data_IF_709691268428
#
_entry.id   IF_709691268428
#
_cell.length_a   1.000
_cell.length_b   1.000
_cell.length_c   1.000
_cell.angle_alpha   90.00
_cell.angle_beta   90.00
_cell.angle_gamma   90.00
#
_symmetry.space_group_name_H-M   'P 1'
#
loop_
_entity.id
_entity.type
_entity.pdbx_description
1 polymer ?
#
# COMPACT_ATOMS: atom_id res chain seq x y z
N UNK A 1 -8.93 -14.01 19.59
CA UNK A 1 -9.42 -13.06 18.47
C UNK A 1 -9.13 -12.69 17.90
N UNK A 2 -8.13 -12.05 17.35
CA UNK A 2 -7.08 -11.25 16.25
C UNK A 2 -5.57 -11.70 16.77
N UNK A 3 -4.97 -11.48 18.01
CA UNK A 3 -3.80 -12.35 17.90
C UNK A 3 -3.97 -13.79 17.19
N UNK A 4 -5.04 -14.91 17.55
CA UNK A 4 -5.06 -16.16 16.72
C UNK A 4 -5.00 -15.69 15.34
N UNK A 5 -5.32 -14.44 14.51
CA UNK A 5 -5.31 -14.36 13.28
C UNK A 5 -4.17 -14.52 12.64
N UNK A 6 -3.35 -13.82 13.35
CA UNK A 6 -2.04 -13.34 13.24
C UNK A 6 -1.36 -14.39 13.72
N UNK A 7 -0.94 -15.08 14.57
CA UNK A 7 -0.44 -15.99 15.01
C UNK A 7 -0.65 -17.16 13.87
N UNK A 8 -2.10 -17.70 13.27
CA UNK A 8 -2.37 -18.46 12.29
C UNK A 8 -1.29 -17.72 10.85
N UNK A 9 -1.10 -16.61 10.54
CA UNK A 9 -0.63 -16.00 9.56
C UNK A 9 0.86 -16.36 9.82
N UNK A 10 1.64 -16.39 11.10
CA UNK A 10 2.79 -16.61 10.94
C UNK A 10 3.15 -18.16 10.82
N UNK A 11 2.21 -19.11 11.31
CA UNK A 11 2.78 -20.33 11.57
C UNK A 11 1.93 -21.01 10.41
N UNK A 12 1.36 -20.22 9.27
CA UNK A 12 0.81 -21.00 8.24
C UNK A 12 1.14 -20.54 6.96
N UNK A 13 1.46 -19.32 6.86
CA UNK A 13 1.85 -18.39 5.54
C UNK A 13 3.39 -18.59 5.30
N UNK A 14 3.76 -18.72 4.44
CA UNK A 14 5.56 -18.38 3.84
C UNK A 14 5.21 -17.06 3.10
N UNK A 15 6.25 -16.63 3.24
CA UNK A 15 6.69 -14.98 2.38
C UNK A 15 5.91 -14.26 2.76
N UNK A 16 5.21 -14.23 4.06
CA UNK A 16 4.82 -13.05 5.08
C UNK A 16 4.98 -11.94 5.22
N UNK A 17 4.19 -10.68 4.33
CA UNK A 17 4.74 -9.58 4.82
C UNK A 17 3.83 -8.45 5.24
N UNK A 18 4.23 -7.13 5.48
CA UNK A 18 3.22 -6.48 6.06
C UNK A 18 3.00 -4.91 4.80
N UNK A 19 2.27 -4.83 4.36
CA UNK A 19 1.82 -3.70 3.30
C UNK A 19 1.51 -2.55 3.95
N UNK A 20 1.94 -1.29 4.15
CA UNK A 20 1.41 -0.71 4.61
C UNK A 20 1.95 1.16 3.88
N UNK A 21 0.63 1.37 4.18
CA UNK A 21 1.03 3.32 3.85
C UNK A 21 1.16 4.01 5.95
N UNK A 22 1.29 3.10 6.94
CA UNK A 22 1.68 3.86 7.88
C UNK A 22 -0.04 4.10 8.20
N UNK A 23 -1.13 4.26 7.77
CA UNK A 23 -2.50 4.17 8.67
C UNK A 23 -2.88 3.43 10.09
N UNK A 24 -3.42 4.02 10.91
CA UNK A 24 -3.28 3.80 11.86
C UNK A 24 -3.84 2.13 12.18
N UNK A 25 -4.54 1.67 11.49
CA UNK A 25 -4.78 -0.24 11.45
C UNK A 25 -3.23 -0.89 10.87
N UNK A 26 -2.90 -0.35 10.12
CA UNK A 26 -1.10 -0.90 9.79
C UNK A 26 -0.29 -0.94 11.31
N UNK A 27 -0.65 0.14 11.74
CA UNK A 27 0.25 0.13 12.85
C UNK A 27 0.16 -0.53 14.59
N UNK A 28 -1.54 -0.21 14.62
CA UNK A 28 -1.54 -1.72 15.63
C UNK A 28 -1.51 -3.02 15.13
N UNK A 29 -1.38 -3.26 13.64
CA UNK A 29 -1.08 -4.82 13.24
C UNK A 29 0.73 -4.89 13.32
N UNK A 30 1.37 -3.83 13.00
CA UNK A 30 2.91 -3.83 13.62
C UNK A 30 3.06 -3.61 15.42
N UNK A 31 1.98 -3.20 15.83
CA UNK A 31 2.74 -3.64 17.40
C UNK A 31 2.32 -4.60 17.47
N UNK A 32 0.97 -5.17 17.31
CA UNK A 32 0.75 -6.26 17.73
C UNK A 32 2.00 -7.42 17.51
N UNK A 33 2.08 -7.46 16.64
CA UNK A 33 3.55 -8.24 15.48
C UNK A 33 4.50 -8.30 16.77
N UNK A 34 5.19 -7.06 17.12
CA UNK A 34 6.05 -6.77 17.77
C UNK A 34 6.20 -7.16 18.97
N UNK A 35 5.03 -7.41 19.48
CA UNK A 35 4.87 -7.99 20.94
C UNK A 35 4.71 -9.34 21.28
N UNK A 36 4.85 -10.29 19.90
CA UNK A 36 4.96 -11.52 20.12
C UNK A 36 6.16 -12.25 20.30
N UNK A 37 5.89 -13.17 20.98
CA UNK A 37 6.90 -14.38 21.72
C UNK A 37 7.33 -15.69 21.36
N UNK A 38 7.84 -16.52 21.61
CA UNK A 38 8.34 -17.67 21.49
C UNK A 38 7.94 -18.07 19.99
N UNK A 39 7.13 -19.40 19.91
CA UNK A 39 7.28 -19.72 18.64
C UNK A 39 6.53 -18.69 17.69
N UNK A 40 5.85 -17.77 17.83
CA UNK A 40 5.11 -16.59 16.80
C UNK A 40 6.45 -15.30 17.12
N UNK A 41 7.28 -15.78 17.52
CA UNK A 41 8.06 -14.64 17.46
C UNK A 41 8.87 -14.35 15.77
N UNK A 42 8.46 -14.03 14.90
CA UNK A 42 8.46 -13.21 13.19
C UNK A 42 8.83 -12.38 13.37
N UNK A 43 9.68 -12.25 12.38
CA UNK A 43 10.22 -10.72 11.81
C UNK A 43 9.39 -10.46 10.27
N UNK A 44 8.38 -10.22 10.65
CA UNK A 44 7.66 -10.11 9.60
C UNK A 44 7.89 -8.72 9.03
N UNK A 45 8.78 -8.94 7.59
CA UNK A 45 9.12 -7.44 7.22
C UNK A 45 7.68 -5.74 6.66
N UNK A 46 8.48 -4.96 6.38
CA UNK A 46 7.19 -3.72 6.12
C UNK A 46 7.81 -4.07 4.74
N UNK A 47 6.62 -3.68 3.57
CA UNK A 47 6.73 -2.84 2.89
C UNK A 47 6.29 -1.65 2.35
N UNK A 48 6.59 -0.25 2.48
CA UNK A 48 6.30 0.61 2.08
C UNK A 48 6.46 1.09 0.63
N UNK A 49 5.46 1.76 0.32
CA UNK A 49 5.36 2.25 -1.13
C UNK A 49 5.53 3.73 -0.99
N UNK A 50 6.76 3.99 -1.02
CA UNK A 50 6.80 5.35 -1.80
C UNK A 50 6.21 6.45 -3.05
N UNK A 51 5.73 6.67 -2.32
CA UNK A 51 5.41 7.27 -4.33
C UNK A 51 5.26 8.77 -4.72
N UNK A 52 6.11 9.08 -3.89
CA UNK A 52 7.04 10.47 -3.94
C UNK A 52 6.66 11.28 -3.65
N UNK A 53 4.82 11.28 -3.84
CA UNK A 53 3.74 12.75 -3.26
C UNK A 53 3.51 12.27 -1.47
N UNK A 54 4.01 11.14 -0.92
CA UNK A 54 3.51 11.39 0.55
C UNK A 54 3.80 12.63 1.08
N UNK A 55 3.33 13.27 2.41
CA UNK A 55 3.20 14.45 3.34
C UNK A 55 4.99 14.00 4.35
N UNK A 56 5.67 15.25 4.84
CA UNK A 56 6.59 15.01 5.43
C UNK A 56 6.14 14.28 6.76
N UNK A 57 5.08 14.40 7.14
CA UNK A 57 4.48 13.86 8.67
C UNK A 57 4.67 12.31 8.22
N UNK A 58 4.57 11.79 7.34
CA UNK A 58 4.25 10.35 7.25
C UNK A 58 5.98 10.04 6.85
N UNK A 59 6.98 10.47 5.86
CA UNK A 59 7.99 9.95 6.02
C UNK A 59 8.46 10.22 7.81
N UNK A 60 8.67 11.16 8.44
CA UNK A 60 8.80 11.43 9.49
C UNK A 60 8.31 10.32 10.53
N UNK A 61 7.01 9.76 10.12
CA UNK A 61 6.40 8.18 10.66
C UNK A 61 7.07 7.30 10.67
N UNK A 62 8.01 7.61 9.22
CA UNK A 62 8.53 6.31 8.33
C UNK A 62 9.84 5.91 10.19
N UNK A 63 10.14 6.84 9.73
CA UNK A 63 11.82 7.02 10.98
C UNK A 63 11.38 6.73 12.49
N UNK A 64 10.43 7.28 13.04
CA UNK A 64 9.92 6.95 14.22
C UNK A 64 9.34 5.74 14.70
N UNK A 65 8.82 4.99 13.76
CA UNK A 65 8.67 3.58 13.81
C UNK A 65 9.85 2.87 13.45
N UNK A 66 10.81 3.00 12.29
CA UNK A 66 12.39 1.90 12.37
C UNK A 66 12.55 2.00 14.06
N UNK A 67 12.64 3.74 14.22
CA UNK A 67 13.44 3.61 15.53
C UNK A 67 12.78 2.32 16.91
N UNK A 68 11.27 2.90 17.04
CA UNK A 68 10.59 2.10 17.72
C UNK A 68 10.40 0.45 17.79
N UNK A 69 10.42 -0.02 16.75
CA UNK A 69 10.26 -1.51 16.72
C UNK A 69 11.34 -2.15 15.87
N UNK A 70 12.39 -1.70 15.26
CA UNK A 70 13.64 -2.04 14.50
C UNK A 70 12.70 -3.26 13.60
N UNK A 71 12.09 -3.39 12.90
CA UNK A 71 11.73 -3.91 11.98
C UNK A 71 12.17 -3.73 10.44
N UNK A 72 12.38 -4.52 9.93
CA UNK A 72 12.61 -3.98 8.37
C UNK A 72 12.05 -3.50 7.21
N UNK A 73 12.10 -2.33 7.15
CA UNK A 73 11.22 -0.89 5.95
C UNK A 73 11.58 -1.26 4.60
N UNK A 74 10.98 -2.24 3.76
CA UNK A 74 11.80 -2.16 2.48
C UNK A 74 10.98 -1.28 1.88
N UNK A 75 10.76 -0.33 0.93
CA UNK A 75 10.95 1.31 0.40
C UNK A 75 10.56 0.80 -0.83
N UNK A 76 9.55 0.83 -1.47
CA UNK A 76 9.70 0.77 -3.34
C UNK A 76 9.48 2.07 -3.86
N UNK A 77 9.56 2.33 -4.32
CA UNK A 77 9.48 3.78 -5.24
C UNK A 77 8.87 2.84 -6.80
N UNK A 78 8.56 4.54 -7.53
CA UNK A 78 8.12 4.07 -9.06
C UNK A 78 9.62 3.70 -9.80
N UNK A 79 9.55 2.75 -10.81
CA UNK A 79 10.57 2.73 -11.57
C UNK A 79 11.59 3.65 -11.78
N UNK A 80 12.58 3.67 -11.38
CA UNK A 80 13.84 4.81 -12.41
C UNK A 80 13.77 5.89 -11.81
N UNK A 81 13.07 6.40 -10.31
CA UNK A 81 12.23 7.41 -9.62
C UNK A 81 12.86 7.38 -8.32
N UNK A 82 13.59 8.39 -8.40
CA UNK A 82 14.14 8.83 -6.53
C UNK A 82 13.98 9.75 -6.23
N UNK A 83 13.32 10.93 -6.82
CA UNK A 83 13.00 12.28 -6.76
C UNK A 83 11.24 12.59 -7.39
N UNK A 84 10.65 13.53 -6.68
CA UNK A 84 9.65 14.09 -7.61
C UNK A 84 10.21 14.37 -9.01
N UNK A 85 11.25 15.33 -9.23
CA UNK A 85 11.62 16.05 -10.59
C UNK A 85 12.14 14.22 -11.43
N UNK A 86 12.69 13.28 -11.03
CA UNK A 86 12.75 11.99 -11.91
C UNK A 86 10.99 11.87 -12.44
N UNK A 87 10.18 12.00 -11.57
CA UNK A 87 8.92 11.23 -11.67
C UNK A 87 8.13 12.19 -12.53
N UNK A 88 8.59 13.43 -12.42
CA UNK A 88 8.28 14.87 -13.50
C UNK A 88 8.62 14.72 -14.77
N UNK A 89 9.84 14.96 -14.83
CA UNK A 89 10.45 14.33 -15.85
C UNK A 89 10.21 13.47 -16.77
N UNK A 90 9.72 12.17 -15.85
CA UNK A 90 9.37 10.80 -16.96
C UNK A 90 8.09 10.97 -17.19
N UNK A 91 7.01 11.60 -16.44
CA UNK A 91 5.63 11.03 -16.50
C UNK A 91 4.57 12.25 -17.13
N UNK A 92 5.76 13.62 -16.70
CA UNK A 92 4.85 14.30 -16.88
C UNK A 92 4.55 15.08 -15.39
N UNK A 93 4.16 16.83 -15.37
CA UNK A 93 4.11 17.25 -13.94
C UNK A 93 2.36 16.47 -13.95
N UNK A 94 1.88 16.81 -12.87
CA UNK A 94 0.32 16.26 -12.29
C UNK A 94 -0.01 15.71 -12.76
N UNK A 95 0.57 14.09 -12.96
CA UNK A 95 -0.24 12.98 -13.65
C UNK A 95 -1.32 13.27 -12.61
N UNK A 96 -1.32 13.08 -11.92
CA UNK A 96 -2.82 12.32 -11.00
C UNK A 96 -3.94 13.08 -11.07
N UNK A 97 -3.93 14.29 -12.05
CA UNK A 97 -5.18 15.24 -12.59
C UNK A 97 -4.85 15.18 -14.42
N UNK A 98 -4.13 14.55 -15.15
CA UNK A 98 -3.60 14.57 -16.44
C UNK A 98 -4.39 12.63 -16.87
N UNK A 99 -3.96 11.80 -15.82
CA UNK A 99 -3.60 10.48 -15.84
C UNK A 99 -4.16 9.55 -14.51
N UNK A 100 -5.46 10.01 -14.10
CA UNK A 100 -5.17 9.43 -12.57
C UNK A 100 -4.80 7.54 -12.67
N UNK A 101 -5.61 7.04 -13.72
CA UNK A 101 -4.90 5.47 -13.55
C UNK A 101 -3.65 5.46 -14.16
N UNK A 102 -3.28 5.93 -14.79
CA UNK A 102 -1.88 6.06 -15.07
C UNK A 102 -0.92 6.46 -14.04
N UNK A 103 -0.98 7.45 -12.90
CA UNK A 103 -0.43 7.47 -12.19
C UNK A 103 -0.84 6.66 -10.73
N UNK A 104 -1.43 6.04 -10.71
CA UNK A 104 -2.16 4.45 -10.03
C UNK A 104 -1.39 3.64 -10.18
N UNK A 105 -0.95 3.60 -11.23
CA UNK A 105 -0.22 2.23 -11.37
C UNK A 105 1.07 2.20 -11.61
N UNK A 106 1.83 3.70 -11.94
CA UNK A 106 3.12 3.86 -11.68
C UNK A 106 3.55 4.01 -10.58
N UNK A 107 2.50 4.36 -10.17
CA UNK A 107 3.15 5.03 -8.49
C UNK A 107 2.79 4.42 -7.24
N UNK A 108 2.12 3.49 -7.61
CA UNK A 108 0.93 2.33 -6.62
C UNK A 108 1.13 0.48 -6.92
N UNK A 109 0.86 0.40 -8.36
CA UNK A 109 0.61 -0.77 -8.32
C UNK A 109 1.54 -1.53 -8.61
N UNK A 110 2.78 -0.71 -9.73
CA UNK A 110 3.80 -1.34 -10.15
C UNK A 110 4.82 -0.98 -9.10
N UNK A 111 5.06 -0.78 -8.39
CA UNK A 111 5.74 -0.91 -7.10
C UNK A 111 5.85 -1.82 -5.76
N UNK A 112 4.47 -1.94 -6.36
CA UNK A 112 3.77 -2.94 -5.17
C UNK A 112 4.01 -4.40 -5.50
N UNK A 113 3.46 -4.86 -7.02
CA UNK A 113 3.89 -6.25 -7.79
C UNK A 113 5.33 -6.62 -7.73
N UNK A 114 6.13 -5.34 -8.22
CA UNK A 114 7.56 -5.68 -8.01
C UNK A 114 7.96 -6.08 -6.95
N UNK A 115 7.83 -5.34 -5.50
CA UNK A 115 7.86 -5.70 -4.47
C UNK A 115 8.17 -7.25 -3.97
N UNK A 116 6.37 -7.51 -4.04
CA UNK A 116 6.13 -8.66 -3.99
C UNK A 116 7.10 -9.61 -4.79
N UNK A 117 7.07 -9.82 -6.15
CA UNK A 117 8.08 -10.60 -6.82
C UNK A 117 9.03 -10.52 -6.55
N UNK A 118 10.39 -9.73 -6.38
CA UNK A 118 11.57 -9.56 -6.06
C UNK A 118 11.58 -9.77 -3.95
N UNK A 119 10.35 -9.53 -3.42
CA UNK A 119 11.13 -10.34 -2.09
C UNK A 119 10.31 -11.50 -2.04
N UNK A 120 9.61 -12.16 -3.09
CA UNK A 120 9.06 -13.26 -2.68
C UNK A 120 7.61 -13.48 -2.04
N UNK A 121 7.43 -12.35 -1.95
CA UNK A 121 5.69 -12.70 -1.07
C UNK A 121 4.66 -12.96 -1.49
N UNK A 122 4.54 -14.39 -0.63
CA UNK A 122 3.17 -14.88 -1.02
C UNK A 122 2.11 -14.40 -0.37
N UNK A 123 2.05 -14.00 0.96
CA UNK A 123 0.92 -13.37 1.79
C UNK A 123 1.34 -12.02 2.08
N UNK A 124 0.45 -10.82 2.07
CA UNK A 124 0.49 -9.62 2.57
C UNK A 124 -0.43 -9.68 3.43
N UNK A 125 -0.02 -8.68 5.19
CA UNK A 125 -0.98 -8.56 5.71
C UNK A 125 -1.38 -6.83 5.26
N UNK A 126 -2.87 -6.21 5.39
CA UNK A 126 -2.37 -4.96 5.06
C UNK A 126 -3.80 -4.35 6.44
N UNK A 127 -3.89 -2.86 6.38
CA UNK A 127 -4.63 -2.10 7.09
C UNK A 127 -6.02 -2.11 6.93
N UNK A 128 -6.28 -2.86 5.93
CA UNK A 128 -8.40 -2.74 5.42
C UNK A 128 -9.04 -3.17 6.60
N UNK A 129 -10.19 -2.41 6.42
CA UNK A 129 -11.27 -2.83 8.06
C UNK A 129 -12.52 -2.54 7.19
N UNK A 130 -13.86 -3.35 7.48
CA UNK A 130 -15.15 -3.26 6.86
C UNK A 130 -16.06 -1.82 7.17
N UNK A 131 -15.39 -0.90 8.73
CA UNK A 131 -15.61 0.16 8.82
C UNK A 131 -15.03 1.12 8.25
N UNK A 132 -14.32 1.43 6.93
CA UNK A 132 -13.79 1.89 6.43
C UNK A 132 -14.61 2.46 4.76
N UNK A 133 -15.94 2.07 5.09
CA UNK A 133 -17.04 2.19 4.02
C UNK A 133 -16.73 1.96 2.25
N UNK A 134 -17.43 2.18 1.51
CA UNK A 134 -17.33 2.08 -0.09
C UNK A 134 -16.68 0.47 -0.14
N UNK A 135 -16.19 0.20 -0.66
CA UNK A 135 -15.47 -1.15 -1.07
C UNK A 135 -15.04 -2.21 0.19
N UNK A 136 -14.92 -1.44 0.92
CA UNK A 136 -14.77 -2.13 1.91
C UNK A 136 -15.49 -2.99 2.60
N UNK A 137 -16.52 -2.30 2.85
CA UNK A 137 -17.76 -2.50 3.70
C UNK A 137 -18.12 -4.46 3.42
N UNK A 138 -17.62 -5.31 2.47
CA UNK A 138 -17.92 -6.67 2.28
C UNK A 138 -16.97 -7.38 2.33
N UNK A 139 -15.57 -6.88 2.76
CA UNK A 139 -14.55 -7.04 2.69
C UNK A 139 -14.33 -8.67 3.73
N UNK A 140 -13.71 -9.33 3.08
CA UNK A 140 -12.96 -10.79 3.47
C UNK A 140 -11.80 -11.05 4.50
N UNK A 141 -11.69 -11.57 5.86
CA UNK A 141 -10.46 -11.84 6.30
C UNK A 141 -9.22 -12.05 5.80
N UNK A 142 -9.58 -12.81 4.34
CA UNK A 142 -8.51 -13.40 3.78
C UNK A 142 -9.17 -13.04 2.14
N UNK A 143 -8.30 -13.19 1.63
CA UNK A 143 -8.66 -12.44 0.24
C UNK A 143 -7.73 -13.23 -0.46
N UNK A 144 -7.64 -13.47 -1.81
CA UNK A 144 -6.77 -13.77 -2.92
C UNK A 144 -6.67 -13.15 -4.47
N UNK A 145 -5.65 -12.09 -4.80
CA UNK A 145 -5.76 -12.01 -6.11
C UNK A 145 -5.53 -12.50 -6.81
N UNK A 146 -5.90 -12.35 -8.24
CA UNK A 146 -5.41 -13.02 -9.70
C UNK A 146 -4.04 -13.57 -9.70
N UNK A 147 -3.16 -13.02 -9.40
CA UNK A 147 -1.78 -13.37 -9.19
C UNK A 147 -1.18 -14.72 -7.73
N UNK A 148 -2.55 -14.89 -7.28
CA UNK A 148 -2.27 -15.43 -6.17
C UNK A 148 -1.52 -15.63 -4.90
N UNK A 149 -1.24 -14.14 -4.37
CA UNK A 149 -1.09 -12.99 -3.00
C UNK A 149 -1.96 -13.32 -2.31
N UNK A 150 -1.95 -13.56 -1.41
CA UNK A 150 -3.06 -14.08 -0.22
C UNK A 150 -3.01 -12.87 0.43
N UNK A 151 -4.05 -12.19 0.40
CA UNK A 151 -3.97 -10.23 1.72
C UNK A 151 -4.98 -10.44 2.44
N UNK A 152 -4.59 -10.27 3.87
CA UNK A 152 -4.98 -10.70 5.44
C UNK A 152 -5.45 -9.38 5.70
N UNK A 153 -6.63 -8.97 6.49
CA UNK A 153 -6.96 -8.07 6.64
C UNK A 153 -7.65 -8.20 8.22
N UNK A 154 -6.40 -8.72 9.34
CA UNK A 154 -6.59 -9.21 10.64
C UNK A 154 -7.91 -8.28 11.32
N UNK A 155 -7.33 -7.00 11.15
CA UNK A 155 -8.83 -6.03 11.43
C UNK A 155 -9.86 -5.51 11.61
N UNK A 156 -10.55 -6.55 10.11
CA UNK A 156 -11.64 -6.71 9.55
C UNK A 156 -12.83 -6.19 9.92
N UNK A 157 -12.92 -6.23 11.05
CA UNK A 157 -14.38 -6.53 12.05
C UNK A 157 -13.65 -5.18 13.28
N UNK A 158 -12.50 -4.77 13.32
CA UNK A 158 -12.43 -3.56 14.12
C UNK A 158 -13.15 -1.72 13.83
N UNK A 159 -13.82 -1.38 14.13
CA UNK A 159 -14.41 0.19 14.19
C UNK A 159 -12.81 1.18 14.60
N UNK A 160 -12.71 2.10 13.53
CA UNK A 160 -12.02 3.33 13.98
C UNK A 160 -12.02 3.16 15.35
N UNK A 161 -12.19 3.69 16.48
CA UNK A 161 -12.64 3.72 17.80
C UNK A 161 -11.87 2.65 18.55
N UNK A 162 -11.93 1.73 17.85
CA UNK A 162 -11.02 0.35 18.60
C UNK A 162 -9.93 0.31 17.85
N UNK A 163 -9.35 0.79 16.74
CA UNK A 163 -8.15 0.89 16.63
C UNK A 163 -7.21 2.46 17.45
N UNK A 164 -8.32 3.25 17.36
CA UNK A 164 -7.31 4.12 18.19
C UNK A 164 -7.68 4.03 19.53
N UNK A 165 -8.24 3.43 20.05
CA UNK A 165 -7.97 3.10 21.55
C UNK A 165 -6.79 2.19 22.17
N UNK A 166 -6.73 0.91 20.72
CA UNK A 166 -5.80 0.34 20.67
C UNK A 166 -4.16 1.26 20.95
N UNK A 167 -4.23 2.06 19.65
CA UNK A 167 -3.03 3.21 19.54
C UNK A 167 -2.61 4.23 20.94
N UNK A 168 -3.99 4.47 21.40
CA UNK A 168 -3.82 5.22 22.77
C UNK A 168 -2.99 4.43 23.74
N UNK A 169 -3.54 3.54 24.07
CA UNK A 169 -3.62 2.72 25.52
C UNK A 169 -2.19 1.83 25.06
N UNK A 170 -1.44 1.79 24.01
CA UNK A 170 -0.38 0.87 23.69
C UNK A 170 0.96 1.85 23.81
N UNK A 171 0.39 3.30 23.30
CA UNK A 171 1.20 4.38 23.09
C UNK A 171 2.20 4.50 21.30
N UNK A 172 1.51 3.84 20.34
CA UNK A 172 1.92 3.53 19.03
C UNK A 172 2.12 4.65 18.47
N UNK A 173 3.34 5.08 17.75
CA UNK A 173 3.48 5.98 17.04
C UNK A 173 2.90 6.48 16.12
N UNK A 174 1.75 7.29 15.80
CA UNK A 174 0.98 8.06 14.69
C UNK A 174 1.33 8.79 13.83
N UNK A 175 1.00 9.39 12.89
CA UNK A 175 1.02 10.22 11.90
C UNK A 175 0.23 11.68 12.14
N UNK A 176 0.98 12.22 12.66
CA UNK A 176 0.42 13.79 13.44
C UNK A 176 -0.29 14.59 12.41
N UNK A 177 -0.56 14.22 11.09
CA UNK A 177 -1.70 15.21 10.64
C UNK A 177 -2.91 14.18 11.03
N UNK A 178 -3.18 13.33 12.01
CA UNK A 178 -4.52 12.42 12.51
C UNK A 178 -4.85 13.76 13.36
N UNK A 179 -3.84 14.38 14.29
CA UNK A 179 -4.47 15.96 14.78
C UNK A 179 -5.01 16.85 14.41
N UNK A 180 -4.32 17.03 13.10
CA UNK A 180 -5.14 17.84 12.24
C UNK A 180 -6.84 17.41 11.60
N UNK A 181 -6.98 16.53 11.93
CA UNK A 181 -8.47 16.37 11.13
C UNK A 181 -8.00 14.86 10.05
N UNK A 182 -6.94 14.77 9.79
CA UNK A 182 -6.81 13.41 9.07
C UNK A 182 -6.81 12.22 9.23
N UNK A 183 -8.08 11.44 8.99
CA UNK A 183 -8.34 10.31 9.65
C UNK A 183 -7.94 9.40 8.77
N UNK A 184 -7.69 9.45 7.50
CA UNK A 184 -7.16 8.77 6.02
C UNK A 184 -6.26 9.21 5.49
N UNK A 185 -5.13 8.83 5.75
CA UNK A 185 -3.66 9.79 5.14
C UNK A 185 -3.04 9.03 3.85
N UNK A 186 -2.71 9.43 2.53
CA UNK A 186 -1.69 8.46 1.64
C UNK A 186 -1.10 10.27 0.42
N UNK A 187 -1.09 10.49 -0.44
CA UNK A 187 -0.62 11.55 -1.10
C UNK A 187 -1.20 12.96 -0.75
N UNK A 188 -0.29 13.75 -0.52
CA UNK A 188 -0.86 14.97 -0.38
C UNK A 188 -1.41 15.78 -1.10
N UNK A 189 -1.45 15.65 -3.13
CA UNK A 189 -2.76 16.06 -3.54
C UNK A 189 -3.35 15.75 -2.87
N UNK A 190 -4.41 14.12 -2.85
CA UNK A 190 -5.26 13.52 -3.24
C UNK A 190 -5.57 13.40 -1.36
N UNK A 191 -5.35 14.18 -0.65
CA UNK A 191 -5.79 13.99 0.70
C UNK A 191 -6.21 15.16 1.54
N UNK A 192 -7.50 15.26 1.68
CA UNK A 192 -7.79 16.18 2.66
C UNK A 192 -8.34 15.91 4.14
N UNK A 193 -8.68 16.84 5.17
CA UNK A 193 -8.82 16.31 6.57
C UNK A 193 -10.99 16.51 6.64
N UNK A 194 -11.11 15.52 7.48
CA UNK A 194 -12.57 15.51 7.80
C UNK A 194 -12.95 15.99 8.91
N UNK A 195 -13.99 16.58 9.03
CA UNK A 195 -14.79 17.29 10.03
C UNK A 195 -15.16 15.88 10.81
N UNK A 196 -15.64 16.38 12.07
CA UNK A 196 -16.68 15.64 12.83
C UNK A 196 -17.90 15.19 12.47
N UNK A 197 -17.97 14.08 12.42
CA UNK A 197 -19.33 13.11 12.17
C UNK A 197 -18.86 12.67 10.89
N UNK A 198 -18.10 13.04 9.86
CA UNK A 198 -17.46 12.43 8.82
C UNK A 198 -16.78 11.32 8.51
N UNK A 199 -17.36 10.21 7.60
CA UNK A 199 -16.59 8.67 7.34
C UNK A 199 -15.24 8.99 7.39
N UNK A 200 -14.40 8.28 8.16
CA UNK A 200 -12.81 8.00 8.06
C UNK A 200 -12.26 8.57 6.86
N UNK A 201 -12.92 7.63 5.73
CA UNK A 201 -12.35 8.00 4.44
C UNK A 201 -12.81 9.28 3.75
N UNK A 202 -13.36 10.02 3.81
CA UNK A 202 -14.37 10.95 3.34
C UNK A 202 -13.28 12.00 2.74
N UNK A 203 -12.00 12.21 3.28
CA UNK A 203 -10.67 12.87 2.93
C UNK A 203 -9.90 12.79 1.33
N UNK A 204 -10.12 11.49 1.23
CA UNK A 204 -10.05 10.82 0.20
C UNK A 204 -10.25 10.81 -1.06
N UNK A 205 -10.23 11.27 -1.98
CA UNK A 205 -10.42 11.48 -3.25
C UNK A 205 -12.20 12.60 -3.55
N UNK A 206 -12.15 13.39 -2.76
CA UNK A 206 -13.05 14.64 -2.00
C UNK A 206 -12.98 15.04 -3.76
N UNK A 207 -14.81 14.66 -4.33
CA UNK A 207 -15.19 15.28 -5.14
C UNK A 207 -14.77 14.69 -6.49
N UNK A 208 -14.47 13.27 -6.18
CA UNK A 208 -14.05 12.20 -7.58
C UNK A 208 -15.10 11.22 -7.44
N UNK A 209 -15.30 10.51 -8.65
CA UNK A 209 -15.70 8.69 -8.57
C UNK A 209 -15.26 7.51 -7.60
N UNK A 210 -14.03 8.16 -7.62
CA UNK A 210 -13.01 7.18 -6.58
C UNK A 210 -13.04 6.66 -4.92
N UNK A 211 -13.16 5.64 -5.15
CA UNK A 211 -13.83 4.75 -3.40
C UNK A 211 -12.54 4.27 -3.11
N UNK A 212 -11.34 3.69 -4.06
CA UNK A 212 -10.71 2.47 -3.13
C UNK A 212 -9.32 3.02 -4.30
N UNK A 213 -8.00 2.31 -3.65
CA UNK A 213 -6.67 2.96 -3.98
C UNK A 213 -6.58 1.83 -5.68
N UNK A 214 -5.72 1.65 -6.39
CA UNK A 214 -5.48 0.79 -7.46
C UNK A 214 -4.66 -0.60 -7.01
N UNK A 215 -3.76 -0.91 -6.08
CA UNK A 215 -3.02 -1.52 -5.62
C UNK A 215 -4.14 -2.89 -4.99
N UNK A 216 -5.45 -2.19 -4.88
CA UNK A 216 -6.63 -3.45 -3.78
C UNK A 216 -7.42 -3.75 -5.17
N UNK A 217 -7.21 -3.55 -6.34
CA UNK A 217 -7.93 -4.22 -7.27
C UNK A 217 -7.21 -5.70 -7.48
N UNK A 218 -8.62 -6.50 -7.90
CA UNK A 218 -8.30 -7.47 -7.84
C UNK A 218 -7.76 -7.87 -9.19
N UNK A 219 -7.76 -7.02 -10.47
CA UNK A 219 -6.86 -7.72 -11.80
C UNK A 219 -5.55 -6.91 -11.92
N UNK A 220 -4.61 -7.86 -11.88
CA UNK A 220 -2.95 -7.36 -12.22
C UNK A 220 -3.13 -6.19 -13.21
N UNK A 221 -2.99 -5.28 -13.29
CA UNK A 221 -2.79 -4.12 -14.44
C UNK A 221 -1.39 -3.97 -14.83
N UNK A 222 -0.47 -4.66 -14.26
CA UNK A 222 1.09 -4.74 -14.31
C UNK A 222 1.01 -5.91 -14.91
N UNK A 223 0.91 -6.87 -14.73
CA UNK A 223 0.62 -8.27 -15.93
C UNK A 223 0.37 -7.96 -16.92
N UNK A 224 -0.65 -6.96 -17.63
CA UNK A 224 -1.13 -6.47 -18.50
C UNK A 224 0.02 -5.70 -19.50
N UNK A 225 0.07 -4.66 -18.53
CA UNK A 225 1.19 -3.32 -19.02
C UNK A 225 2.41 -3.95 -19.43
N UNK A 226 3.15 -4.99 -18.63
CA UNK A 226 4.50 -5.77 -19.38
C UNK A 226 4.10 -6.02 -20.72
N UNK A 227 3.19 -7.45 -20.21
CA UNK A 227 2.47 -8.28 -21.92
C UNK A 227 2.50 -7.47 -22.64
N UNK A 228 2.17 -5.97 -22.71
CA UNK A 228 1.46 -4.67 -23.79
C UNK A 228 3.07 -4.02 -23.85
N UNK A 229 4.28 -3.73 -23.27
CA UNK A 229 5.42 -3.47 -23.29
C UNK A 229 6.14 -4.32 -24.33
N UNK A 230 6.10 -5.36 -23.93
CA UNK A 230 7.08 -6.73 -24.23
C UNK A 230 6.28 -7.13 -25.78
N UNK A 231 5.26 -6.76 -26.01
CA UNK A 231 4.62 -6.90 -27.54
C UNK A 231 4.75 -5.71 -28.23
N UNK A 232 4.99 -4.37 -27.24
CA UNK A 232 5.65 -3.38 -28.27
C UNK A 232 7.38 -3.71 -28.39
N UNK A 233 7.93 -3.69 -27.68
CA UNK A 233 9.20 -4.01 -27.92
C UNK A 233 9.17 -5.18 -28.81
N UNK A 234 9.08 -6.06 -29.04
CA UNK A 234 9.08 -7.17 -30.21
C UNK A 234 8.43 -6.58 -30.99
N UNK A 235 7.87 -6.03 -31.53
CA UNK A 235 7.03 -5.31 -32.74
C UNK A 235 7.84 -3.89 -32.99
N UNK A 236 8.41 -3.29 -32.42
CA UNK A 236 9.64 -2.36 -32.77
C UNK A 236 11.16 -3.38 -33.30
N UNK A 237 11.42 -4.14 -32.36
CA UNK A 237 12.38 -4.68 -32.93
C UNK A 237 12.54 -5.83 -34.18
N UNK A 238 10.82 -6.11 -34.64
CA UNK A 238 10.81 -7.04 -35.80
C UNK A 238 10.46 -5.30 -36.62
N UNK A 239 10.08 -4.42 -36.79
CA UNK A 239 9.95 -3.64 -37.53
C UNK A 239 11.33 -3.26 -37.93
N UNK A 240 12.20 -2.49 -37.28
CA UNK A 240 14.07 -2.60 -37.44
C UNK A 240 14.27 -3.68 -37.95
N UNK A 241 14.17 -4.98 -37.60
CA UNK A 241 14.89 -6.21 -38.75
C UNK A 241 14.14 -6.00 -39.83
N UNK A 242 12.67 -5.43 -40.46
CA UNK A 242 12.38 -6.08 -41.56
C UNK A 242 12.56 -4.69 -42.71
N UNK A 243 13.53 -3.65 -42.06
CA UNK A 243 13.88 -2.68 -42.84
C UNK A 243 15.28 -2.83 -43.16
N UNK A 244 16.20 -3.68 -42.31
CA UNK A 244 17.73 -4.28 -42.58
C UNK A 244 17.31 -5.39 -43.71
N UNK A 245 16.74 -5.71 -43.88
CA UNK A 245 15.99 -6.59 -45.01
C UNK A 245 16.16 -6.12 -45.97
N UNK A 246 15.28 -5.21 -46.01
CA UNK A 246 14.82 -4.26 -47.23
C UNK A 246 15.88 -3.49 -47.93
N UNK A 247 17.15 -3.60 -47.20
CA UNK A 247 18.36 -2.95 -47.79
C UNK A 247 19.46 -3.97 -48.36
#
# INVERSE_FOLDING_TARGET
MISDILKWCITSLPGLSQTTAFGLTGLVTLDMLSKMDGPYKHNTDMIFLDTLFHFDETYALVDRIRRRYNTPIHIYKPAGCDTVADFNARYGEKLWETNEDHYDYVAKVEPAERAYAELQVKAAITGRRRSQGGKRGDLDIIEINDGGLIKINPLANWTFAQVKEYIDANNVPYNDLLNQGYKSVGDWHSTQPVAAGEDERAGRWKGRSKTECGIHNPKSKYAQFLKEQELKAQQEALEGALQKLAV
#
